data_IF_577178057829
#
_entry.id   IF_577178057829
#
_cell.length_a   1.000
_cell.length_b   1.000
_cell.length_c   1.000
_cell.angle_alpha   90.00
_cell.angle_beta   90.00
_cell.angle_gamma   90.00
#
_symmetry.space_group_name_H-M   'P 1'
#
loop_
_entity.id
_entity.type
_entity.pdbx_description
1 polymer ?
#
# COMPACT_ATOMS: atom_id res chain seq x y z
N UNK A 1 1.54 4.93 -8.45
CA UNK A 1 2.48 3.60 -9.59
C UNK A 1 2.01 4.13 -10.49
N UNK A 2 3.15 3.21 -11.31
CA UNK A 2 3.08 2.93 -12.53
C UNK A 2 3.78 1.61 -12.75
N UNK A 3 3.97 0.62 -13.89
CA UNK A 3 4.40 -0.61 -14.40
C UNK A 3 3.16 -1.74 -14.00
N UNK A 4 3.47 -3.06 -13.43
CA UNK A 4 2.43 -3.96 -12.96
C UNK A 4 1.58 -3.20 -11.99
N UNK A 5 1.25 -1.91 -11.54
CA UNK A 5 -0.04 -1.69 -11.00
C UNK A 5 -0.64 0.08 -11.32
N UNK A 6 -0.37 -0.38 -13.21
CA UNK A 6 -0.73 0.90 -13.79
C UNK A 6 -1.98 0.89 -14.31
N UNK A 7 -3.08 -0.71 -14.09
CA UNK A 7 -3.99 -0.40 -14.48
C UNK A 7 -5.01 -1.90 -13.40
N UNK A 8 -5.64 -1.03 -12.82
CA UNK A 8 -6.41 -1.55 -11.59
C UNK A 8 -6.19 -0.53 -11.00
N UNK A 9 -7.29 -1.06 -9.52
CA UNK A 9 -7.69 -0.21 -8.07
C UNK A 9 -6.91 -1.28 -6.77
N UNK A 10 -6.48 0.16 -5.90
CA UNK A 10 -5.92 -0.40 -5.12
C UNK A 10 -7.66 -0.62 -3.68
N UNK A 11 -7.48 -1.69 -3.02
CA UNK A 11 -8.56 -1.72 -1.69
C UNK A 11 -7.79 -1.85 -0.90
N UNK A 12 -8.18 -0.81 -0.12
CA UNK A 12 -7.71 -0.77 1.85
C UNK A 12 -8.81 -2.08 2.10
N UNK A 13 -8.41 -3.13 3.04
CA UNK A 13 -9.70 -4.56 3.39
C UNK A 13 -9.33 -4.00 4.91
N UNK A 14 -9.89 -3.39 5.69
CA UNK A 14 -10.18 -2.77 7.29
C UNK A 14 -9.85 -3.92 8.50
N UNK A 15 -10.90 -5.12 7.76
CA UNK A 15 -10.34 -6.19 8.51
C UNK A 15 -11.65 -6.99 9.07
N UNK A 16 -11.45 -7.95 9.36
CA UNK A 16 -13.13 -8.35 9.66
C UNK A 16 -13.21 -8.51 11.36
N UNK A 17 -14.55 -8.11 11.42
CA UNK A 17 -15.02 -8.03 12.95
C UNK A 17 -15.64 -9.62 13.19
N UNK A 18 -16.02 -10.07 12.28
CA UNK A 18 -17.35 -11.33 12.80
C UNK A 18 -16.88 -12.50 11.71
N UNK A 19 -15.40 -13.04 11.90
CA UNK A 19 -15.45 -14.20 11.54
C UNK A 19 -14.32 -14.86 12.77
N UNK A 20 -14.46 -16.70 12.72
CA UNK A 20 -13.28 -17.21 13.51
C UNK A 20 -11.82 -17.25 13.22
N UNK A 21 -11.55 -16.95 11.84
CA UNK A 21 -10.28 -16.75 11.40
C UNK A 21 -10.20 -15.52 10.86
N UNK A 22 -9.84 -14.20 11.34
CA UNK A 22 -9.44 -13.07 11.06
C UNK A 22 -9.01 -13.29 9.61
N UNK A 23 -9.53 -12.13 8.37
CA UNK A 23 -9.41 -12.22 7.21
C UNK A 23 -9.54 -10.90 6.94
N UNK A 24 -8.59 -10.20 5.66
CA UNK A 24 -8.31 -8.62 5.62
C UNK A 24 -6.79 -8.01 6.31
N UNK A 25 -7.59 -6.64 6.59
CA UNK A 25 -5.51 -6.18 7.12
C UNK A 25 -4.94 -5.93 6.46
N UNK A 26 -5.46 -5.82 5.61
CA UNK A 26 -4.40 -5.24 4.30
C UNK A 26 -4.85 -4.25 3.07
N UNK A 27 -3.49 -3.95 2.57
CA UNK A 27 -3.97 -2.90 1.17
C UNK A 27 -3.83 -4.16 -0.33
N UNK A 28 -4.67 -4.56 -1.07
CA UNK A 28 -4.47 -5.47 -2.11
C UNK A 28 -4.86 -4.50 -3.42
N UNK A 29 -4.11 -5.02 -4.71
CA UNK A 29 -4.54 -4.41 -6.26
C UNK A 29 -5.25 -5.04 -7.10
N UNK A 30 -6.57 -4.86 -7.53
CA UNK A 30 -7.42 -6.17 -8.47
C UNK A 30 -6.53 -4.98 -9.79
N UNK A 31 -5.66 -6.53 -10.94
CA UNK A 31 -5.33 -5.77 -11.83
C UNK A 31 -7.06 -5.96 -13.03
N UNK A 32 -6.64 -4.53 -13.89
CA UNK A 32 -7.74 -4.13 -14.54
C UNK A 32 -7.49 -4.42 -16.42
N UNK A 33 -8.18 -4.82 -17.07
CA UNK A 33 -8.20 -4.87 -18.69
C UNK A 33 -9.38 -4.30 -19.32
N UNK A 34 -8.98 -3.27 -20.32
CA UNK A 34 -10.12 -2.95 -20.74
C UNK A 34 -11.60 -2.64 -19.91
N UNK A 35 -11.12 -1.86 -18.84
CA UNK A 35 -12.18 -0.96 -18.03
C UNK A 35 -12.67 -2.21 -16.97
N UNK A 36 -12.76 -3.43 -16.81
CA UNK A 36 -12.76 -4.55 -16.07
C UNK A 36 -11.83 -5.15 -15.39
N UNK A 37 -12.01 -6.08 -14.19
CA UNK A 37 -11.22 -6.86 -13.58
C UNK A 37 -10.73 -7.69 -14.20
N UNK A 38 -9.17 -8.37 -14.27
CA UNK A 38 -8.87 -9.42 -14.93
C UNK A 38 -7.56 -9.78 -14.48
N UNK A 39 -8.11 -10.43 -13.31
CA UNK A 39 -7.35 -11.54 -12.54
C UNK A 39 -7.86 -11.62 -10.71
N UNK A 40 -7.33 -12.24 -10.26
CA UNK A 40 -7.39 -12.17 -8.79
C UNK A 40 -6.84 -10.84 -7.75
N UNK A 41 -6.92 -10.47 -6.73
CA UNK A 41 -6.66 -9.36 -5.86
C UNK A 41 -5.18 -9.88 -5.79
N UNK A 42 -4.29 -8.84 -6.01
CA UNK A 42 -2.44 -9.09 -5.08
C UNK A 42 -1.98 -8.54 -4.21
N UNK A 43 -2.06 -9.28 -2.76
CA UNK A 43 -1.57 -8.17 -1.79
C UNK A 43 -0.84 -7.29 -1.97
N UNK A 44 -0.87 -5.97 -1.67
CA UNK A 44 0.33 -5.34 -2.11
C UNK A 44 1.26 -4.75 -0.35
N UNK A 45 -0.20 -4.40 0.42
CA UNK A 45 0.11 -4.27 1.69
C UNK A 45 -0.23 -5.17 2.69
N UNK A 46 0.60 -5.89 3.22
CA UNK A 46 0.18 -6.71 4.07
C UNK A 46 0.47 -6.49 5.65
N UNK A 47 0.31 -7.75 6.47
CA UNK A 47 1.00 -7.91 8.04
C UNK A 47 0.51 -6.58 8.82
N UNK A 48 -0.66 -6.08 8.49
CA UNK A 48 -1.11 -5.36 9.41
C UNK A 48 -2.24 -6.23 10.68
N UNK A 49 -2.07 -7.32 10.14
CA UNK A 49 -2.73 -8.48 11.45
C UNK A 49 -1.28 -9.32 11.21
N UNK A 50 -1.00 -9.36 12.58
CA UNK A 50 0.93 -10.75 12.46
C UNK A 50 -0.10 -11.97 12.34
N UNK A 51 1.17 -12.92 12.43
CA UNK A 51 0.97 -14.40 12.66
C UNK A 51 0.82 -14.65 14.03
N UNK A 52 0.55 -13.96 15.45
CA UNK A 52 0.12 -13.71 16.44
C UNK A 52 -1.08 -13.69 16.84
N UNK A 53 -2.23 -13.04 15.45
CA UNK A 53 -2.96 -12.58 15.66
C UNK A 53 -3.59 -10.94 16.72
N UNK A 54 -2.34 -10.54 16.50
CA UNK A 54 -1.87 -8.86 16.79
C UNK A 54 -2.43 -8.56 15.77
N UNK A 55 -3.12 -7.26 16.12
CA UNK A 55 -3.82 -5.95 14.83
C UNK A 55 -2.64 -5.02 15.60
N UNK A 56 -1.81 -4.38 13.95
CA UNK A 56 -1.25 -3.34 14.51
C UNK A 56 -1.64 -1.98 13.53
N UNK A 57 -2.59 -2.33 12.44
CA UNK A 57 -3.15 -1.54 11.72
C UNK A 57 -4.68 -1.89 11.02
N UNK A 58 -5.78 -1.13 10.76
CA UNK A 58 -6.67 -1.60 10.03
C UNK A 58 -6.85 -0.13 9.22
N UNK A 59 -6.44 -0.63 7.60
CA UNK A 59 -6.42 0.13 6.39
C UNK A 59 -8.19 0.35 5.88
N UNK A 60 -8.11 2.06 6.22
CA UNK A 60 -9.46 2.57 5.23
C UNK A 60 -9.63 3.69 4.02
N UNK A 61 -8.76 4.57 4.07
CA UNK A 61 -8.67 4.84 2.89
C UNK A 61 -7.14 5.09 2.07
N UNK A 62 -7.55 4.90 0.89
CA UNK A 62 -6.26 4.52 -0.41
C UNK A 62 -6.35 5.51 -0.93
N UNK A 63 -5.16 5.74 -1.41
CA UNK A 63 -5.01 6.99 -3.28
C UNK A 63 -3.76 6.90 -3.56
N UNK A 64 -3.36 6.78 -4.80
CA UNK A 64 -2.20 7.41 -5.31
C UNK A 64 -1.66 8.72 -5.55
N UNK A 65 -0.18 9.14 -4.64
CA UNK A 65 -0.05 10.39 -4.74
C UNK A 65 0.21 10.86 -6.80
N UNK A 66 0.66 12.37 -6.70
CA UNK A 66 0.94 12.28 -8.32
C UNK A 66 2.48 11.85 -8.70
N UNK A 67 3.29 11.97 -7.61
CA UNK A 67 4.47 10.83 -7.70
C UNK A 67 4.59 9.90 -7.95
N UNK A 68 3.79 8.71 -7.31
CA UNK A 68 3.40 7.66 -7.64
C UNK A 68 3.08 6.95 -6.47
N UNK A 69 3.81 7.44 -5.05
CA UNK A 69 3.30 6.25 -4.10
C UNK A 69 1.97 6.17 -3.69
N UNK A 70 2.16 4.83 -2.75
CA UNK A 70 0.67 4.57 -2.02
C UNK A 70 0.45 5.43 -0.85
N UNK A 71 -0.66 5.91 -0.31
CA UNK A 71 -0.94 6.68 0.42
C UNK A 71 -2.38 5.72 1.02
N UNK A 72 -1.91 5.32 2.55
CA UNK A 72 -2.84 4.49 3.24
C UNK A 72 -3.00 4.83 4.79
N UNK A 73 -4.16 5.36 4.58
CA UNK A 73 -4.74 5.64 6.33
C UNK A 73 -4.78 4.59 6.84
N UNK A 74 -4.93 4.53 8.34
CA UNK A 74 -4.75 3.45 9.15
C UNK A 74 -5.57 4.28 10.40
N UNK A 75 -6.66 4.21 10.83
CA UNK A 75 -7.74 4.25 12.35
C UNK A 75 -7.24 3.64 13.61
N UNK A 76 -7.05 3.05 13.73
CA UNK A 76 -6.09 1.80 14.50
C UNK A 76 -4.77 2.52 15.28
N UNK A 77 -4.29 2.81 14.18
CA UNK A 77 -2.83 2.96 14.58
C UNK A 77 -2.38 4.69 14.68
N UNK A 78 -3.45 5.65 14.20
CA UNK A 78 -3.76 6.77 13.89
C UNK A 78 -2.64 7.60 12.78
N UNK A 79 -2.70 7.00 12.18
CA UNK A 79 -0.95 6.60 11.08
C UNK A 79 -1.91 6.92 9.29
N UNK A 80 -0.67 7.96 8.90
CA UNK A 80 -0.85 7.44 7.36
C UNK A 80 0.74 6.89 6.76
N UNK A 81 0.14 6.34 5.98
CA UNK A 81 1.25 5.28 5.70
C UNK A 81 1.88 5.63 3.88
N UNK A 82 2.93 6.18 3.60
CA UNK A 82 3.51 6.29 2.51
C UNK A 82 4.36 5.54 1.69
N UNK A 83 4.09 4.64 0.71
CA UNK A 83 4.18 3.18 0.19
C UNK A 83 4.77 3.38 -1.16
N UNK A 84 6.27 3.46 -0.99
CA UNK A 84 6.91 3.80 -2.16
C UNK A 84 7.79 2.20 -2.86
N UNK A 85 8.21 2.31 -3.90
CA UNK A 85 9.08 1.16 -4.64
C UNK A 85 10.40 1.13 -3.63
N UNK A 86 11.01 0.27 -3.80
CA UNK A 86 12.40 0.17 -2.65
C UNK A 86 13.69 0.22 -4.26
N UNK A 87 12.87 0.22 -5.17
CA UNK A 87 14.00 0.85 -6.24
C UNK A 87 14.26 2.44 -6.17
N UNK A 88 15.37 3.01 -6.06
CA UNK A 88 15.01 4.42 -6.88
C UNK A 88 14.89 4.48 -8.52
N UNK A 89 13.58 5.36 -8.29
CA UNK A 89 13.43 5.59 -9.44
C UNK A 89 14.46 6.11 -10.31
N UNK A 90 14.44 5.31 -11.81
CA UNK A 90 15.57 5.72 -12.49
C UNK A 90 15.07 7.13 -13.02
N UNK A 91 15.77 8.01 -12.56
CA UNK A 91 15.60 9.62 -13.33
C UNK A 91 15.26 10.25 -11.24
N UNK A 92 15.01 9.88 -10.43
CA UNK A 92 15.20 10.89 -9.25
C UNK A 92 17.18 10.96 -8.71
N UNK A 93 17.06 11.91 -9.13
CA UNK A 93 18.51 12.56 -8.86
C UNK A 93 18.60 12.67 -7.54
N UNK A 94 19.75 11.75 -7.04
CA UNK A 94 19.93 11.60 -5.25
C UNK A 94 20.06 13.57 -5.28
N UNK A 95 19.81 13.74 -3.87
CA UNK A 95 19.98 15.00 -3.24
C UNK A 95 21.73 14.92 -3.37
N UNK A 96 22.32 16.05 -3.94
CA UNK A 96 24.01 16.30 -3.64
C UNK A 96 24.00 16.44 -1.81
N UNK A 97 24.79 15.49 -1.67
CA UNK A 97 25.04 15.42 -0.60
C UNK A 97 25.71 16.96 -0.22
N UNK A 98 25.44 16.77 1.22
CA UNK A 98 25.85 18.43 1.67
C UNK A 98 27.25 18.12 2.19
N UNK A 99 27.78 18.87 1.24
CA UNK A 99 28.99 19.23 1.59
C UNK A 99 29.04 19.81 3.19
N UNK A 100 29.90 19.42 4.18
CA UNK A 100 30.23 20.08 5.61
C UNK A 100 31.41 20.65 4.84
N UNK A 101 30.73 22.23 5.58
CA UNK A 101 31.68 23.20 5.73
C UNK A 101 32.18 23.02 6.99
N UNK A 102 33.65 22.51 7.47
CA UNK A 102 34.37 22.52 8.96
C UNK A 102 33.56 21.39 9.74
#
# INVERSE_FOLDING_TARGET
MGGRFAEGAFVGEHGSWNRSVPVGYKVVFVPFRDGRPAGDPIDFVSDFLNKDGKTRGRPVGVTVDPRGALIVADDLSNTVWRVTPNSPRAGAASPPAKANPF
#
